data_IF_355091531308
#
_entry.id   IF_355091531308
#
_cell.length_a   1.000
_cell.length_b   1.000
_cell.length_c   1.000
_cell.angle_alpha   90.00
_cell.angle_beta   90.00
_cell.angle_gamma   90.00
#
_symmetry.space_group_name_H-M   'P 1'
#
loop_
_entity.id
_entity.type
_entity.pdbx_description
1 polymer ?
#
# COMPACT_ATOMS: atom_id res chain seq x y z
N UNK A 1 -8.52 -1.70 9.98
CA UNK A 1 -7.19 -1.25 10.01
C UNK A 1 -6.30 -2.26 9.51
N UNK A 2 -4.95 -1.97 9.09
CA UNK A 2 -4.14 -3.71 9.29
C UNK A 2 -3.90 -4.14 10.50
N UNK A 3 -4.18 -3.37 11.36
CA UNK A 3 -4.40 -3.84 12.74
C UNK A 3 -5.52 -4.98 13.03
N UNK A 4 -6.50 -4.36 12.75
CA UNK A 4 -7.44 -5.43 12.51
C UNK A 4 -7.37 -6.67 11.58
N UNK A 5 -7.15 -6.78 10.32
CA UNK A 5 -6.68 -7.51 10.39
C UNK A 5 -6.13 -8.56 10.32
N UNK A 6 -4.42 -8.40 11.27
CA UNK A 6 -3.73 -8.61 11.89
C UNK A 6 -4.31 -9.65 13.53
N UNK A 7 -5.56 -9.12 14.07
CA UNK A 7 -5.87 -9.06 15.05
C UNK A 7 -7.18 -10.16 14.78
N UNK A 8 -7.50 -10.43 13.49
CA UNK A 8 -8.52 -11.25 12.65
C UNK A 8 -7.45 -12.27 11.99
N UNK A 9 -6.16 -12.93 12.08
CA UNK A 9 -5.51 -13.63 11.37
C UNK A 9 -5.90 -13.59 10.45
N UNK A 10 -5.62 -12.58 9.85
CA UNK A 10 -5.36 -12.91 8.19
C UNK A 10 -4.05 -12.52 7.89
N UNK A 11 -3.33 -13.92 6.91
CA UNK A 11 -2.25 -13.94 6.72
C UNK A 11 -2.42 -14.04 4.77
N UNK A 12 -3.15 -13.54 4.04
CA UNK A 12 -3.16 -12.98 2.61
C UNK A 12 -2.59 -11.91 2.27
N UNK A 13 -1.89 -11.70 0.82
CA UNK A 13 -1.61 -10.45 0.02
C UNK A 13 -2.73 -9.48 -0.21
N UNK A 14 -2.29 -8.03 0.80
CA UNK A 14 -3.45 -7.02 0.42
C UNK A 14 -3.00 -6.50 -1.07
N UNK A 15 -4.21 -6.48 -1.92
CA UNK A 15 -4.25 -5.51 -3.47
C UNK A 15 -4.05 -4.21 -2.89
N UNK A 16 -3.13 -3.84 -3.27
CA UNK A 16 -2.59 -2.12 -3.26
C UNK A 16 -3.68 -1.49 -4.51
N UNK A 17 -5.23 -1.09 -4.34
CA UNK A 17 -5.76 -0.40 -5.76
C UNK A 17 -5.30 0.71 -5.10
N UNK A 18 -4.71 1.61 -6.17
CA UNK A 18 -4.40 3.36 -6.31
C UNK A 18 -5.38 4.09 -7.42
N UNK A 19 -5.89 5.14 -7.06
CA UNK A 19 -6.65 5.55 -8.26
C UNK A 19 -6.02 6.44 -8.68
N UNK A 20 -4.69 7.05 -7.80
CA UNK A 20 -3.80 8.13 -7.68
C UNK A 20 -2.76 8.25 -9.31
N UNK A 21 -2.33 7.20 -9.73
CA UNK A 21 -2.04 6.99 -11.40
C UNK A 21 -2.41 8.23 -11.85
N UNK A 22 -3.71 8.27 -12.23
CA UNK A 22 -4.07 9.43 -13.08
C UNK A 22 -3.47 10.84 -12.52
N UNK A 23 -2.86 11.31 -11.66
CA UNK A 23 -2.29 12.34 -11.55
C UNK A 23 -0.87 12.55 -11.61
N UNK A 24 -0.21 11.75 -11.96
CA UNK A 24 1.46 11.73 -12.52
C UNK A 24 1.33 11.13 -13.51
N UNK A 25 2.14 12.16 -14.17
CA UNK A 25 2.78 11.94 -15.85
C UNK A 25 3.00 10.41 -16.44
N UNK A 26 3.81 10.05 -15.07
CA UNK A 26 4.37 8.62 -15.34
C UNK A 26 3.59 7.90 -14.31
N UNK A 27 2.69 6.74 -14.47
CA UNK A 27 2.17 6.06 -13.25
C UNK A 27 2.74 5.18 -12.50
N UNK A 28 3.32 4.79 -12.81
CA UNK A 28 4.59 3.94 -11.94
C UNK A 28 5.41 4.81 -10.77
N UNK A 29 5.23 6.07 -10.97
CA UNK A 29 5.73 6.64 -10.06
C UNK A 29 4.55 6.99 -8.61
N UNK A 30 3.57 6.80 -8.83
CA UNK A 30 2.48 6.70 -8.06
C UNK A 30 2.91 5.16 -7.24
N UNK A 31 2.92 3.86 -8.09
CA UNK A 31 2.89 2.96 -7.75
C UNK A 31 4.09 2.82 -6.55
N UNK A 32 5.44 3.60 -6.55
CA UNK A 32 6.84 3.13 -6.16
C UNK A 32 6.24 4.15 -5.06
N UNK A 33 5.59 5.25 -4.49
CA UNK A 33 5.62 5.74 -3.44
C UNK A 33 4.48 5.17 -2.76
N UNK A 34 3.76 4.57 -3.08
CA UNK A 34 2.63 3.74 -2.64
C UNK A 34 3.34 2.73 -1.79
N UNK A 35 3.87 2.11 -2.55
CA UNK A 35 4.96 0.91 -1.93
C UNK A 35 6.08 1.49 -1.28
N UNK A 36 6.38 2.68 -1.13
CA UNK A 36 7.31 2.80 0.00
C UNK A 36 6.66 3.74 1.64
N UNK A 37 5.71 4.54 1.34
CA UNK A 37 5.02 4.42 2.41
C UNK A 37 4.08 3.66 3.26
N UNK A 38 4.52 2.20 2.16
CA UNK A 38 4.06 1.19 3.09
C UNK A 38 5.16 0.46 3.77
N UNK A 39 6.20 0.33 2.96
CA UNK A 39 7.53 -0.34 3.74
C UNK A 39 7.83 0.91 5.18
N UNK A 40 7.61 1.55 5.02
CA UNK A 40 7.84 2.89 6.11
C UNK A 40 6.56 2.48 7.32
N UNK A 41 5.58 1.91 7.40
CA UNK A 41 4.39 2.03 8.15
C UNK A 41 4.96 0.40 8.73
N UNK A 42 5.64 -0.40 7.95
CA UNK A 42 6.39 -1.78 8.93
C UNK A 42 7.45 -1.90 9.43
N UNK A 43 8.04 -0.70 9.47
CA UNK A 43 9.36 -0.29 10.25
C UNK A 43 9.54 0.22 11.57
N UNK A 44 8.09 -0.01 11.64
CA UNK A 44 7.68 1.12 13.14
C UNK A 44 6.95 0.10 13.95
#
# INVERSE_FOLDING_TARGET
DLLDLEANGYHGYLSLESANSRYYEKPWTAEEKTLSAFDQLETK
#
